data_IF_609585136106
#
_entry.id   IF_609585136106
#
_cell.length_a   1.000
_cell.length_b   1.000
_cell.length_c   1.000
_cell.angle_alpha   90.00
_cell.angle_beta   90.00
_cell.angle_gamma   90.00
#
_symmetry.space_group_name_H-M   'P 1'
#
loop_
_entity.id
_entity.type
_entity.pdbx_description
1 polymer ?
#
# COMPACT_ATOMS: atom_id res chain seq x y z
N UNK A 1 -21.46 -15.68 -19.62
CA UNK A 1 -20.15 -14.67 -19.91
C UNK A 1 -18.47 -14.97 -19.09
N UNK A 2 -17.85 -15.77 -19.74
CA UNK A 2 -16.19 -15.88 -19.12
C UNK A 2 -16.21 -14.44 -18.59
N UNK A 3 -16.00 -14.26 -17.62
CA UNK A 3 -15.71 -12.68 -17.09
C UNK A 3 -14.16 -12.34 -17.37
N UNK A 4 -13.80 -11.83 -18.34
CA UNK A 4 -12.23 -11.86 -18.65
C UNK A 4 -11.13 -11.20 -17.75
N UNK A 5 -10.57 -12.04 -17.28
CA UNK A 5 -9.19 -11.39 -16.14
C UNK A 5 -8.59 -11.37 -16.42
N UNK A 6 -7.37 -10.01 -16.81
CA UNK A 6 -7.75 -8.89 -15.65
C UNK A 6 -8.68 -8.29 -16.87
N UNK A 7 -9.39 -7.48 -16.11
CA UNK A 7 -10.60 -6.55 -16.96
C UNK A 7 -9.87 -5.47 -17.91
N UNK A 8 -11.03 -5.14 -18.74
CA UNK A 8 -10.34 -4.04 -19.90
C UNK A 8 -9.71 -3.19 -19.44
N UNK A 9 -10.20 -2.09 -18.17
CA UNK A 9 -9.87 -0.65 -17.95
C UNK A 9 -8.21 -1.48 -17.15
N UNK A 10 -8.51 -2.42 -16.35
CA UNK A 10 -6.95 -2.76 -15.72
C UNK A 10 -5.82 -3.44 -16.84
N UNK A 11 -6.03 -3.82 -17.92
CA UNK A 11 -4.98 -4.04 -19.26
C UNK A 11 -5.00 -3.09 -20.02
N UNK A 12 -5.68 -2.13 -20.36
CA UNK A 12 -5.08 -0.62 -20.67
C UNK A 12 -4.42 0.33 -19.95
N UNK A 13 -4.70 0.41 -18.65
CA UNK A 13 -4.29 0.75 -17.56
C UNK A 13 -2.43 -0.12 -18.01
N UNK A 14 -2.42 -1.12 -17.72
CA UNK A 14 -1.38 -1.81 -17.71
C UNK A 14 0.01 -1.37 -19.14
N UNK A 15 -0.84 -1.66 -20.39
CA UNK A 15 -0.20 -1.35 -21.27
C UNK A 15 0.03 0.03 -21.44
N UNK A 16 -0.50 0.98 -21.18
CA UNK A 16 -0.03 2.58 -20.94
C UNK A 16 0.76 2.37 -19.92
N UNK A 17 1.42 1.92 -18.97
CA UNK A 17 2.23 1.67 -18.38
C UNK A 17 3.56 1.54 -18.93
N UNK A 18 3.49 0.49 -19.76
CA UNK A 18 4.94 -0.29 -20.19
C UNK A 18 5.39 0.68 -20.51
N UNK A 19 5.92 1.72 -21.27
CA UNK A 19 6.88 2.22 -22.33
C UNK A 19 7.47 3.06 -20.76
N UNK A 20 6.91 3.47 -19.73
CA UNK A 20 7.53 4.79 -19.04
C UNK A 20 8.11 3.76 -17.70
N UNK A 21 7.74 2.50 -17.81
CA UNK A 21 8.51 1.41 -16.62
C UNK A 21 9.73 0.78 -17.24
N UNK A 22 10.41 1.12 -16.43
CA UNK A 22 11.83 0.30 -16.32
C UNK A 22 11.92 -0.91 -16.60
N UNK A 23 10.94 -1.50 -16.01
CA UNK A 23 10.73 -3.22 -15.94
C UNK A 23 9.13 -3.52 -16.83
N UNK A 24 8.79 -2.70 -17.78
CA UNK A 24 7.62 -2.92 -18.41
C UNK A 24 7.56 -3.88 -19.32
N UNK A 25 8.38 -4.25 -20.08
CA UNK A 25 8.73 -5.08 -20.37
C UNK A 25 8.59 -6.42 -20.15
N UNK A 26 9.48 -6.94 -19.10
CA UNK A 26 9.41 -8.26 -18.16
C UNK A 26 8.04 -8.21 -16.94
N UNK A 27 7.49 -7.30 -17.01
CA UNK A 27 5.75 -7.55 -16.06
C UNK A 27 5.19 -7.73 -17.04
N UNK A 28 4.86 -7.20 -18.42
CA UNK A 28 4.02 -8.08 -19.53
C UNK A 28 4.69 -9.07 -19.84
N UNK A 29 5.18 -9.91 -20.16
CA UNK A 29 6.13 -11.28 -20.29
C UNK A 29 5.47 -12.04 -19.11
N UNK A 30 5.56 -11.71 -17.51
CA UNK A 30 4.97 -12.14 -16.48
C UNK A 30 3.46 -12.15 -16.44
N UNK A 31 3.12 -11.14 -17.00
CA UNK A 31 1.43 -11.12 -16.90
C UNK A 31 1.11 -12.32 -18.31
N UNK A 32 1.54 -12.35 -19.00
CA UNK A 32 1.32 -13.17 -20.35
C UNK A 32 1.49 -14.54 -19.82
N UNK A 33 2.54 -14.75 -19.05
CA UNK A 33 2.93 -16.16 -18.52
C UNK A 33 1.90 -16.54 -17.77
N UNK A 34 1.84 -15.63 -16.64
CA UNK A 34 0.53 -15.87 -15.72
C UNK A 34 -0.65 -16.36 -15.88
N UNK A 35 -1.14 -16.30 -17.37
CA UNK A 35 -2.49 -15.79 -17.98
C UNK A 35 -2.11 -17.50 -18.98
N UNK A 36 -1.28 -17.31 -19.43
CA UNK A 36 -1.38 -18.99 -20.17
C UNK A 36 -1.20 -20.29 -19.30
N UNK A 37 -0.75 -19.88 -17.46
CA UNK A 37 -0.72 -20.92 -17.14
C UNK A 37 -2.34 -21.24 -16.24
N UNK A 38 -3.27 -20.10 -16.05
CA UNK A 38 -3.97 -19.59 -15.54
C UNK A 38 -4.37 -19.55 -14.14
N UNK A 39 -3.26 -18.89 -13.78
CA UNK A 39 -2.67 -18.10 -12.51
C UNK A 39 -3.10 -16.86 -12.78
N UNK A 40 -4.31 -16.36 -11.39
CA UNK A 40 -4.34 -14.76 -11.11
C UNK A 40 -3.03 -14.14 -10.31
N UNK A 41 -2.72 -13.23 -10.68
CA UNK A 41 -1.82 -12.46 -9.47
C UNK A 41 -1.97 -10.83 -9.49
N UNK A 42 -1.82 -10.80 -8.12
CA UNK A 42 -1.88 -9.24 -7.79
C UNK A 42 -0.88 -8.40 -8.87
N UNK A 43 -0.19 -8.78 -9.74
CA UNK A 43 0.61 -7.90 -11.22
C UNK A 43 -0.18 -7.88 -11.97
N UNK A 44 -1.25 -8.40 -12.06
CA UNK A 44 -2.59 -7.98 -12.69
C UNK A 44 -4.00 -7.24 -12.65
N UNK A 45 -3.32 -6.53 -11.39
CA UNK A 45 -4.49 -5.72 -10.73
C UNK A 45 -4.06 -4.60 -10.58
N UNK A 46 -4.64 -3.68 -11.07
CA UNK A 46 -4.39 -2.54 -10.91
C UNK A 46 -5.74 -1.79 -10.00
N UNK A 47 -5.42 -1.20 -8.87
CA UNK A 47 -6.06 -0.74 -7.59
C UNK A 47 -6.66 0.49 -7.85
N UNK A 48 -8.15 0.61 -8.07
CA UNK A 48 -8.75 2.10 -8.25
C UNK A 48 -9.07 2.71 -6.67
N UNK A 49 -9.30 2.11 -5.87
CA UNK A 49 -9.51 1.75 -4.42
C UNK A 49 -9.23 0.69 -3.47
N UNK A 50 -9.45 1.49 -2.13
CA UNK A 50 -9.08 0.75 -0.63
C UNK A 50 -9.88 1.10 0.41
N UNK A 51 -10.52 0.04 1.09
CA UNK A 51 -11.57 0.23 2.01
C UNK A 51 -11.22 -0.63 3.37
N UNK A 52 -11.06 -0.52 4.50
CA UNK A 52 -10.90 -1.71 5.42
C UNK A 52 -10.05 -3.08 4.75
N UNK A 53 -10.45 -3.81 5.06
CA UNK A 53 -9.98 -5.23 4.63
C UNK A 53 -10.08 -5.89 3.13
N UNK A 54 -10.56 -4.01 2.22
CA UNK A 54 -10.99 -4.56 0.91
C UNK A 54 -10.44 -4.07 0.13
N UNK A 55 -10.03 -4.18 -1.33
CA UNK A 55 -9.92 -3.49 -2.35
C UNK A 55 -10.42 -3.72 -3.62
N UNK A 56 -10.32 -2.97 -4.58
CA UNK A 56 -11.04 -2.81 -6.13
C UNK A 56 -10.19 -2.35 -7.01
N UNK A 57 -10.68 -3.48 -8.28
CA UNK A 57 -9.54 -2.84 -9.36
C UNK A 57 -10.38 -1.78 -10.40
N UNK A 58 -9.80 -1.37 -11.59
CA UNK A 58 -10.36 -0.43 -12.33
C UNK A 58 -11.59 -1.11 -12.75
N UNK A 59 -11.83 -2.06 -13.21
CA UNK A 59 -12.74 -2.53 -13.85
C UNK A 59 -13.85 -2.93 -12.38
N UNK A 60 -13.73 -2.58 -11.22
CA UNK A 60 -14.74 -2.65 -10.00
C UNK A 60 -15.09 -4.05 -9.53
N UNK A 61 -14.13 -5.40 -9.86
CA UNK A 61 -13.72 -6.16 -8.60
C UNK A 61 -13.08 -6.01 -7.51
N UNK A 62 -14.14 -6.20 -6.31
CA UNK A 62 -13.62 -6.70 -5.07
C UNK A 62 -12.68 -7.78 -4.83
N UNK A 63 -11.81 -7.23 -4.25
CA UNK A 63 -10.83 -8.37 -3.31
C UNK A 63 -10.50 -7.97 -2.06
N UNK A 64 -10.33 -9.32 -1.20
CA UNK A 64 -9.95 -9.28 0.13
C UNK A 64 -8.30 -8.87 0.01
N UNK A 65 -8.07 -7.60 0.86
CA UNK A 65 -6.30 -7.29 1.06
C UNK A 65 -5.72 -8.06 1.80
N UNK A 66 -5.39 -9.77 1.48
CA UNK A 66 -4.60 -10.11 2.18
C UNK A 66 -2.66 -10.33 1.95
N UNK A 67 -2.50 -8.83 1.44
CA UNK A 67 -0.60 -8.27 1.69
C UNK A 67 -1.17 -7.37 2.55
N UNK A 68 -2.07 -6.38 3.02
CA UNK A 68 -2.60 -5.55 3.57
C UNK A 68 -0.60 -4.46 3.71
N UNK A 69 -0.47 -4.04 2.56
CA UNK A 69 0.84 -3.23 2.85
C UNK A 69 2.01 -3.84 3.10
N UNK A 70 1.59 -4.89 2.92
CA UNK A 70 3.36 -5.46 3.83
C UNK A 70 3.52 -5.85 4.69
N UNK A 71 1.97 -5.83 5.22
CA UNK A 71 1.46 -6.20 7.05
C UNK A 71 2.01 -5.11 7.73
N UNK A 72 1.76 -3.51 6.71
CA UNK A 72 2.26 -2.09 7.97
C UNK A 72 1.25 -1.54 7.68
N UNK A 73 -0.25 -2.05 7.46
CA UNK A 73 -1.16 -1.46 7.28
C UNK A 73 -2.52 -2.32 8.54
N UNK A 74 -2.02 -2.32 9.84
CA UNK A 74 -2.78 -3.35 10.39
C UNK A 74 -4.52 -2.63 10.88
N UNK A 75 -4.78 -1.85 10.91
CA UNK A 75 -6.16 -1.33 11.33
C UNK A 75 -7.16 -0.96 9.37
N UNK A 76 -6.44 -1.38 8.80
CA UNK A 76 -6.72 -1.84 7.41
C UNK A 76 -6.45 -0.17 6.14
N UNK A 77 -6.92 -0.64 4.89
CA UNK A 77 -6.96 0.72 4.40
C UNK A 77 -7.52 1.73 4.72
N UNK A 78 -7.49 2.51 4.35
CA UNK A 78 -8.32 4.12 4.45
C UNK A 78 -8.92 4.18 5.67
N UNK A 79 -8.53 4.18 7.06
CA UNK A 79 -8.68 4.07 8.43
C UNK A 79 -8.82 5.52 8.50
N UNK A 80 -10.35 6.00 8.60
CA UNK A 80 -10.70 7.56 8.54
C UNK A 80 -10.37 7.71 10.06
N UNK A 81 -9.74 7.94 10.64
CA UNK A 81 -8.94 8.43 11.78
C UNK A 81 -7.39 8.48 11.37
N UNK A 82 -6.85 7.95 11.06
CA UNK A 82 -5.57 8.68 10.81
C UNK A 82 -5.28 8.83 9.52
N UNK A 83 -6.53 8.73 8.18
CA UNK A 83 -6.54 9.82 7.53
C UNK A 83 -6.27 11.58 7.83
N UNK A 84 -7.66 11.61 8.48
CA UNK A 84 -7.84 12.90 9.23
C UNK A 84 -6.22 13.25 10.82
N UNK A 85 -5.73 12.36 11.09
CA UNK A 85 -4.71 12.65 11.88
C UNK A 85 -3.25 13.06 10.87
N UNK A 86 -3.18 12.30 9.39
CA UNK A 86 -2.41 12.75 8.42
C UNK A 86 -2.81 14.39 8.21
N UNK A 87 -4.07 14.23 7.79
CA UNK A 87 -4.17 15.65 7.11
C UNK A 87 -3.77 16.21 8.02
N UNK A 88 -5.04 16.72 8.92
CA UNK A 88 -4.23 17.38 10.16
C UNK A 88 -2.75 17.71 10.39
N UNK A 89 -1.85 16.65 10.23
CA UNK A 89 -0.40 16.87 10.84
C UNK A 89 -0.07 17.92 10.16
N UNK A 90 -0.21 17.27 8.35
CA UNK A 90 0.52 18.09 7.23
C UNK A 90 0.35 19.27 6.96
N UNK A 91 -1.24 19.67 7.51
CA UNK A 91 -1.73 21.03 7.67
C UNK A 91 -0.75 21.80 8.79
N UNK A 92 -0.65 21.35 9.87
CA UNK A 92 -0.18 22.08 10.94
C UNK A 92 1.47 22.14 10.68
N UNK A 93 2.37 21.45 10.58
CA UNK A 93 3.51 21.22 10.98
C UNK A 93 4.83 20.89 9.34
N UNK A 94 4.39 20.99 8.29
CA UNK A 94 4.47 20.86 7.52
C UNK A 94 5.95 19.56 7.35
N UNK A 95 6.43 19.09 6.41
CA UNK A 95 7.18 18.33 6.29
C UNK A 95 8.73 17.68 6.34
N UNK A 96 9.63 18.89 6.68
CA UNK A 96 10.83 18.94 7.14
C UNK A 96 11.15 19.11 8.18
N UNK A 97 10.32 18.80 9.41
CA UNK A 97 10.61 19.62 10.36
C UNK A 97 10.41 18.72 11.83
N UNK A 98 11.23 19.19 12.78
CA UNK A 98 11.17 18.55 13.86
C UNK A 98 9.52 18.87 14.28
N UNK A 99 9.02 17.86 14.97
CA UNK A 99 7.55 18.66 15.62
C UNK A 99 7.05 17.85 17.29
N UNK A 100 5.85 18.09 17.56
CA UNK A 100 5.73 17.60 19.01
C UNK A 100 5.30 16.14 18.52
N UNK A 101 4.91 15.73 17.44
CA UNK A 101 4.14 14.66 17.39
C UNK A 101 5.20 13.33 16.89
N UNK A 102 6.38 13.56 17.29
CA UNK A 102 7.28 13.09 17.10
C UNK A 102 7.79 12.71 18.29
N UNK A 103 8.18 13.54 19.27
CA UNK A 103 8.41 13.01 21.02
C UNK A 103 7.68 12.43 21.30
N UNK A 104 5.57 12.92 21.31
CA UNK A 104 4.62 12.12 21.42
C UNK A 104 5.09 10.62 20.88
N UNK A 105 4.80 10.40 19.88
CA UNK A 105 5.42 9.01 19.32
C UNK A 105 6.13 8.32 20.28
N UNK A 106 7.61 8.45 20.23
CA UNK A 106 8.63 8.25 20.79
C UNK A 106 8.52 7.86 22.35
N UNK A 107 7.89 8.80 23.07
CA UNK A 107 7.56 8.40 24.51
C UNK A 107 6.23 7.39 24.23
N UNK A 108 5.61 7.11 23.72
CA UNK A 108 4.61 5.99 23.80
C UNK A 108 4.80 4.53 23.37
N UNK A 109 5.93 5.06 22.53
CA UNK A 109 6.78 3.60 21.98
C UNK A 109 7.00 2.91 23.50
N UNK A 110 8.51 3.47 23.82
CA UNK A 110 8.51 3.42 24.80
C UNK A 110 7.76 2.65 26.66
N UNK A 111 6.46 3.72 26.46
CA UNK A 111 5.97 2.25 27.50
C UNK A 111 5.32 1.70 27.09
N UNK A 112 4.87 0.81 26.03
CA UNK A 112 4.95 -0.15 25.29
C UNK A 112 5.72 -1.29 25.16
N UNK A 113 6.62 -1.09 25.04
CA UNK A 113 8.02 -2.07 25.18
C UNK A 113 7.87 -2.64 26.30
N UNK A 114 8.29 -4.08 26.06
CA UNK A 114 8.55 -4.98 27.56
C UNK A 114 9.38 -4.38 28.63
N UNK A 115 8.83 -4.26 29.69
CA UNK A 115 10.31 -3.83 30.72
C UNK A 115 11.16 -3.13 30.63
N UNK A 116 10.78 -1.59 30.15
CA UNK A 116 11.26 -0.52 29.51
C UNK A 116 12.91 -0.25 28.91
N UNK A 117 13.25 -1.63 27.95
CA UNK A 117 13.90 -2.41 27.61
C UNK A 117 14.34 -1.40 26.46
N UNK A 118 13.47 -1.10 25.64
CA UNK A 118 13.79 -0.02 24.93
C UNK A 118 13.02 1.32 24.89
N UNK A 119 14.11 2.01 25.61
CA UNK A 119 13.47 3.60 25.80
C UNK A 119 13.98 4.38 24.52
N UNK A 120 14.46 4.27 23.76
CA UNK A 120 15.03 5.21 22.17
C UNK A 120 14.60 4.74 21.26
N UNK A 121 14.17 5.65 20.77
CA UNK A 121 13.39 5.08 19.01
C UNK A 121 14.16 6.23 17.99
N UNK A 122 14.29 5.23 16.74
CA UNK A 122 15.36 6.14 15.87
C UNK A 122 14.02 5.79 14.45
N UNK A 123 13.65 6.60 13.72
CA UNK A 123 12.77 6.84 12.48
C UNK A 123 13.53 6.41 11.20
N UNK A 124 13.12 5.81 10.48
CA UNK A 124 13.78 5.77 9.21
C UNK A 124 12.79 5.13 8.10
N UNK A 125 12.90 5.22 7.09
CA UNK A 125 12.62 5.96 5.56
C UNK A 125 11.51 4.12 5.26
N UNK A 126 12.62 3.17 5.64
CA UNK A 126 12.67 1.86 5.18
C UNK A 126 13.04 0.73 6.16
N UNK A 127 12.12 -0.72 6.40
CA UNK A 127 12.59 -1.29 7.39
C UNK A 127 13.95 -2.12 6.96
N UNK A 128 14.50 -1.75 5.75
CA UNK A 128 16.05 -2.05 5.55
C UNK A 128 17.31 -1.11 5.66
N UNK A 129 17.09 -0.15 6.69
CA UNK A 129 17.47 0.81 7.44
C UNK A 129 17.81 0.46 8.95
#
# INVERSE_FOLDING_TARGET
MEEHFPGQKTLAALQRGIPYFKNGLRFNEAVKESASRGFRSVRQIVIDRAEGDYVWDLDGRRYIDFQNGWATNPLGNCHPEILEAVERANRQYGFHYDHPLRYDLAERLARIMPNEALPRTNYEVSGTE
#
